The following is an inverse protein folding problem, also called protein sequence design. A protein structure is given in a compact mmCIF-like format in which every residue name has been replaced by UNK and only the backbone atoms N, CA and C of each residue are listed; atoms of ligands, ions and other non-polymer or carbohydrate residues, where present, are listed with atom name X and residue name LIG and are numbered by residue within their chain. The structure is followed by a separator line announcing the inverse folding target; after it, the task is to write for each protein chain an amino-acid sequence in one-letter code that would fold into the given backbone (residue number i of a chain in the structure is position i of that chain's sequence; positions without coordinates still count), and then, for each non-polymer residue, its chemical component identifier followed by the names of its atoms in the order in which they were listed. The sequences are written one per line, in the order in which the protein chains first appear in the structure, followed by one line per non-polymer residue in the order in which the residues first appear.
data_IF_157091646083
#
_entry.id   IF_157091646083
#
_cell.length_a   1.000
_cell.length_b   1.000
_cell.length_c   1.000
_cell.angle_alpha   90.00
_cell.angle_beta   90.00
_cell.angle_gamma   90.00
#
_symmetry.space_group_name_H-M   'P 1'
#
loop_
_entity.id
_entity.type
_entity.pdbx_description
1 polymer ?
#
# COMPACT_ATOMS: atom_id res chain seq x y z
N UNK A 1 46.61 -1.72 -6.35
CA UNK A 1 45.44 -2.27 -5.87
C UNK A 1 44.18 -2.11 -6.28
N UNK A 2 42.97 -2.77 -7.30
CA UNK A 2 42.51 -2.61 -8.10
C UNK A 2 40.91 -2.80 -6.99
N UNK A 3 40.26 -2.12 -6.38
CA UNK A 3 38.80 -2.15 -5.89
C UNK A 3 37.31 -2.40 -6.67
N UNK A 4 37.05 -3.23 -7.32
CA UNK A 4 36.07 -4.54 -7.92
C UNK A 4 34.90 -3.84 -6.99
N UNK A 5 34.24 -2.89 -7.32
CA UNK A 5 32.62 -2.72 -6.83
C UNK A 5 31.87 -3.35 -7.41
N UNK A 6 31.62 -4.77 -6.73
CA UNK A 6 30.25 -5.51 -7.11
C UNK A 6 29.12 -4.80 -6.89
N UNK A 7 28.37 -3.65 -7.62
CA UNK A 7 27.11 -3.05 -7.63
C UNK A 7 26.23 -4.25 -8.10
N UNK A 8 25.51 -4.72 -7.57
CA UNK A 8 24.46 -6.02 -8.13
C UNK A 8 23.19 -5.18 -8.31
N UNK A 9 23.12 -4.74 -9.71
CA UNK A 9 21.98 -4.27 -10.26
C UNK A 9 21.11 -5.27 -10.33
N UNK A 10 20.28 -5.24 -9.32
CA UNK A 10 18.84 -6.07 -9.02
C UNK A 10 17.94 -5.81 -10.50
N UNK A 11 17.96 -6.50 -11.57
CA UNK A 11 16.50 -6.07 -12.57
C UNK A 11 15.69 -7.01 -12.11
N UNK A 12 14.45 -6.12 -11.45
CA UNK A 12 13.65 -7.02 -11.38
C UNK A 12 12.47 -7.14 -12.79
N UNK A 13 12.75 -8.28 -13.29
CA UNK A 13 11.87 -8.23 -14.27
C UNK A 13 10.37 -8.59 -14.15
N UNK A 14 9.78 -7.36 -14.11
CA UNK A 14 8.33 -6.85 -14.06
C UNK A 14 7.66 -7.32 -15.30
N UNK A 15 7.22 -8.57 -15.48
CA UNK A 15 6.17 -8.80 -16.20
C UNK A 15 4.23 -8.26 -16.47
N UNK A 16 5.10 -6.99 -16.88
CA UNK A 16 3.47 -6.11 -16.69
C UNK A 16 2.24 -7.07 -18.05
N UNK A 17 1.32 -8.03 -17.41
CA UNK A 17 0.46 -8.90 -18.00
C UNK A 17 -0.36 -7.57 -18.43
N UNK A 18 -0.39 -7.40 -19.93
CA UNK A 18 -1.76 -6.18 -20.32
C UNK A 18 -3.17 -6.06 -20.07
N UNK A 19 -3.80 -7.51 -20.16
CA UNK A 19 -5.35 -7.50 -19.85
C UNK A 19 -5.67 -7.17 -18.39
N UNK A 20 -4.67 -6.63 -17.54
CA UNK A 20 -5.33 -6.69 -16.00
C UNK A 20 -5.54 -5.28 -15.85
N UNK A 21 -4.55 -3.85 -16.46
CA UNK A 21 -4.76 -2.81 -16.40
C UNK A 21 -5.82 -2.08 -16.55
N UNK A 22 -6.54 -2.01 -17.37
CA UNK A 22 -7.70 -1.26 -17.62
C UNK A 22 -8.94 -1.08 -16.93
N UNK A 23 -9.06 -2.61 -16.36
CA UNK A 23 -10.24 -2.53 -15.18
C UNK A 23 -9.53 -2.05 -13.81
N UNK A 24 -8.26 -2.22 -13.69
CA UNK A 24 -7.79 -1.86 -12.69
C UNK A 24 -7.78 -0.23 -12.07
N UNK A 25 -7.89 0.22 -13.32
CA UNK A 25 -7.28 2.07 -13.76
C UNK A 25 -9.06 2.16 -13.25
N UNK A 26 -9.71 1.49 -13.77
CA UNK A 26 -11.16 2.03 -13.38
C UNK A 26 -11.80 2.05 -11.78
N UNK A 27 -10.95 0.95 -11.08
CA UNK A 27 -11.25 1.07 -9.91
C UNK A 27 -10.15 2.03 -8.60
N UNK A 28 -9.44 2.20 -9.47
CA UNK A 28 -8.36 3.27 -8.98
C UNK A 28 -9.37 5.08 -9.02
N UNK A 29 -10.00 4.97 -10.45
CA UNK A 29 -10.96 6.39 -10.52
C UNK A 29 -12.02 6.07 -9.56
N UNK A 30 -12.57 5.50 -9.70
CA UNK A 30 -13.88 5.09 -8.35
C UNK A 30 -12.88 5.39 -7.34
N UNK A 31 -12.27 4.63 -6.52
CA UNK A 31 -12.16 4.34 -5.23
C UNK A 31 -11.18 5.49 -4.31
N UNK A 32 -10.04 6.01 -5.63
CA UNK A 32 -9.25 7.50 -5.40
C UNK A 32 -10.16 8.48 -4.72
N UNK A 33 -11.10 9.15 -5.36
CA UNK A 33 -12.16 9.83 -5.18
C UNK A 33 -13.05 9.64 -3.83
N UNK A 34 -13.23 7.98 -3.47
CA UNK A 34 -13.86 8.20 -2.03
C UNK A 34 -12.96 8.31 -0.80
N UNK A 35 -11.68 7.91 -1.29
CA UNK A 35 -10.58 8.13 0.25
C UNK A 35 -10.26 9.45 0.05
N UNK A 36 -10.16 10.03 -0.77
CA UNK A 36 -9.89 11.26 -0.82
C UNK A 36 -11.47 11.86 0.20
N UNK A 37 -12.26 11.66 -0.04
CA UNK A 37 -13.53 12.33 0.85
C UNK A 37 -13.83 11.68 1.91
N UNK A 38 -13.18 10.44 2.14
CA UNK A 38 -12.89 10.25 4.27
C UNK A 38 -12.09 10.87 4.55
N UNK A 39 -10.73 11.38 4.09
CA UNK A 39 -9.79 12.07 4.16
C UNK A 39 -9.68 13.62 4.16
N UNK A 40 -8.61 14.11 4.25
CA UNK A 40 -8.62 15.81 4.59
C UNK A 40 -7.74 15.68 3.46
N UNK A 41 -7.22 14.33 2.49
CA UNK A 41 -5.61 14.63 1.71
C UNK A 41 -6.73 15.18 0.07
N UNK A 42 -6.19 15.77 -0.99
CA UNK A 42 -6.38 16.66 -2.37
C UNK A 42 -5.96 15.24 -2.96
N UNK A 43 -6.54 15.00 -4.12
CA UNK A 43 -6.20 14.18 -4.88
C UNK A 43 -6.00 14.58 -6.46
N UNK A 44 -6.33 16.03 -6.49
CA UNK A 44 -6.45 16.64 -8.13
C UNK A 44 -5.37 16.84 -8.16
N UNK A 45 -4.21 16.06 -8.34
CA UNK A 45 -2.87 16.27 -8.79
C UNK A 45 -2.07 14.81 -8.61
N UNK A 46 -2.89 14.02 -7.83
CA UNK A 46 -1.91 12.52 -7.82
C UNK A 46 -2.82 11.82 -8.84
N UNK A 47 -1.28 11.31 -9.61
CA UNK A 47 -1.50 10.08 -10.55
C UNK A 47 -1.44 8.85 -10.31
N UNK A 48 -2.12 7.51 -9.56
CA UNK A 48 -1.63 6.17 -9.44
C UNK A 48 -1.21 5.30 -10.36
N UNK A 49 0.16 4.73 -10.20
CA UNK A 49 0.26 3.62 -11.03
C UNK A 49 -0.14 2.00 -10.74
N UNK A 50 -0.79 1.24 -10.87
CA UNK A 50 -0.86 0.05 -10.48
C UNK A 50 0.24 -0.45 -11.31
N UNK A 51 0.88 -2.12 -10.62
CA UNK A 51 1.55 -2.95 -10.68
C UNK A 51 1.34 -4.28 -9.94
N UNK A 52 0.99 -5.01 -10.57
CA UNK A 52 0.97 -6.45 -10.12
C UNK A 52 2.33 -7.21 -10.37
N UNK A 53 3.05 -7.69 -9.09
CA UNK A 53 3.59 -8.18 -8.58
C UNK A 53 3.45 -9.45 -8.09
N UNK A 54 4.37 -10.72 -8.35
CA UNK A 54 4.42 -11.85 -7.26
C UNK A 54 4.85 -11.68 -6.39
N UNK A 55 4.62 -13.13 -5.55
CA UNK A 55 4.82 -13.06 -4.06
C UNK A 55 6.41 -12.60 -3.59
N UNK A 56 7.25 -12.97 -4.92
CA UNK A 56 8.76 -13.03 -4.39
C UNK A 56 9.37 -11.53 -4.81
N UNK A 57 8.50 -11.04 -5.73
CA UNK A 57 8.84 -9.12 -6.28
C UNK A 57 8.35 -8.34 -5.02
N UNK A 58 6.91 -9.12 -4.13
CA UNK A 58 6.47 -8.13 -3.50
C UNK A 58 7.31 -8.05 -2.09
N UNK A 59 8.05 -9.48 -2.01
CA UNK A 59 9.18 -9.87 -0.86
C UNK A 59 10.07 -9.05 -1.11
N UNK A 60 10.65 -8.36 -2.40
CA UNK A 60 12.29 -7.56 -2.26
C UNK A 60 11.46 -6.00 -2.47
N UNK A 61 10.18 -5.52 -2.74
CA UNK A 61 10.28 -4.54 -2.74
C UNK A 61 10.23 -4.00 -1.53
N UNK A 62 9.25 -4.81 -0.36
CA UNK A 62 9.68 -4.80 0.86
C UNK A 62 10.76 -4.24 1.79
N UNK A 63 11.66 -4.51 1.50
CA UNK A 63 13.20 -4.69 1.14
C UNK A 63 13.91 -3.23 0.60
N UNK A 64 13.19 -2.72 -0.29
CA UNK A 64 13.66 -1.59 -1.10
C UNK A 64 13.76 -0.36 -0.76
N UNK A 65 14.44 0.62 -1.46
CA UNK A 65 14.70 1.93 -0.57
C UNK A 65 13.14 2.35 -1.40
N UNK A 66 13.18 3.18 -0.03
CA UNK A 66 11.60 4.05 -0.15
C UNK A 66 10.21 3.30 0.24
N UNK A 67 10.26 1.58 0.33
CA UNK A 67 9.01 1.41 1.13
C UNK A 67 9.31 1.38 2.61
N UNK A 68 7.85 1.89 3.01
CA UNK A 68 7.83 1.95 4.44
C UNK A 68 7.19 1.23 5.01
N UNK A 69 6.73 0.25 4.95
CA UNK A 69 6.24 -0.92 5.65
C UNK A 69 7.24 -1.92 6.17
N UNK A 70 6.26 -2.40 7.11
CA UNK A 70 7.33 -3.19 8.14
C UNK A 70 6.91 -5.26 7.76
N UNK A 71 7.82 -6.16 7.54
CA UNK A 71 7.04 -7.24 7.45
C UNK A 71 7.00 -7.67 5.93
N UNK A 72 6.22 -9.38 5.71
CA UNK A 72 6.21 -9.92 4.42
C UNK A 72 4.76 -8.81 3.75
N UNK A 73 5.13 -7.86 2.51
CA UNK A 73 3.65 -7.37 2.19
C UNK A 73 3.37 -8.20 1.11
N UNK A 74 1.60 -8.12 1.43
CA UNK A 74 0.74 -8.76 0.50
C UNK A 74 0.43 -8.08 -0.38
N UNK A 75 0.36 -6.65 -0.57
CA UNK A 75 0.20 -5.27 -1.17
C UNK A 75 1.35 -4.16 -0.59
N UNK A 76 1.99 -3.13 -1.16
CA UNK A 76 2.59 -1.93 -1.29
C UNK A 76 2.68 -0.87 -1.58
N UNK A 77 2.93 0.25 -1.41
CA UNK A 77 2.78 1.46 -2.06
C UNK A 77 4.44 2.15 -2.07
N UNK A 78 4.61 2.74 -3.19
CA UNK A 78 6.30 3.56 -3.58
C UNK A 78 5.89 4.63 -3.87
N UNK A 79 6.02 5.73 -2.85
CA UNK A 79 5.05 7.01 -3.74
C UNK A 79 3.75 7.39 -4.55
N UNK A 80 3.60 7.15 -5.74
CA UNK A 80 2.18 6.83 -6.18
C UNK A 80 2.04 5.71 -6.91
N UNK A 81 3.14 4.95 -6.97
CA UNK A 81 2.96 4.00 -7.10
C UNK A 81 2.47 2.50 -6.04
N UNK A 82 1.38 1.73 -6.64
CA UNK A 82 0.94 0.71 -5.96
C UNK A 82 1.15 -0.55 -6.60
N UNK A 83 1.82 -1.51 -5.82
CA UNK A 83 2.08 -3.13 -5.86
C UNK A 83 0.89 -3.76 -5.12
N UNK A 84 -0.07 -4.30 -6.29
CA UNK A 84 -0.79 -5.78 -5.81
C UNK A 84 -0.29 -7.02 -5.83
N UNK A 85 -1.00 -7.98 -5.40
CA UNK A 85 -0.02 -9.42 -5.59
C UNK A 85 -1.05 -9.39 -7.37
N UNK A 86 -0.07 -10.62 -7.71
CA UNK A 86 -0.55 -11.01 -8.91
C UNK A 86 -1.70 -11.98 -9.22
N UNK A 87 -2.63 -12.55 -7.95
CA UNK A 87 -3.84 -13.16 -6.96
C UNK A 87 -4.69 -12.34 -6.75
N UNK A 88 -4.45 -10.81 -7.23
CA UNK A 88 -5.72 -9.96 -6.61
C UNK A 88 -6.79 -10.14 -7.74
N UNK A 89 -8.22 -9.82 -7.09
CA UNK A 89 -9.32 -10.17 -7.91
C UNK A 89 -10.04 -9.09 -7.79
N UNK A 90 -10.79 -8.42 -9.11
CA UNK A 90 -11.99 -7.44 -9.16
C UNK A 90 -12.65 -7.81 -8.04
N UNK A 91 -13.30 -7.13 -7.02
CA UNK A 91 -14.54 -7.68 -6.33
C UNK A 91 -14.48 -8.42 -5.57
N UNK A 92 -12.76 -9.23 -5.13
CA UNK A 92 -13.07 -9.80 -3.84
C UNK A 92 -12.14 -9.07 -3.12
N UNK A 93 -10.79 -8.74 -2.98
CA UNK A 93 -10.00 -8.34 -2.42
C UNK A 93 -9.54 -7.02 -2.59
N UNK A 94 -10.80 -5.81 -3.17
CA UNK A 94 -10.67 -4.46 -3.43
C UNK A 94 -9.85 -3.30 -1.99
N UNK A 95 -10.89 -4.21 -0.92
CA UNK A 95 -9.93 -3.56 0.22
C UNK A 95 -8.33 -3.77 0.14
N UNK A 96 -7.58 -4.69 -0.64
CA UNK A 96 -6.54 -4.00 -0.69
C UNK A 96 -5.55 -2.94 -1.62
N UNK A 97 -6.56 -2.87 -2.61
CA UNK A 97 -6.17 -1.42 -3.14
C UNK A 97 -6.59 -0.20 -2.12
N UNK A 98 -7.73 -0.27 -2.06
CA UNK A 98 -8.57 0.91 -1.01
C UNK A 98 -7.40 1.33 0.37
N UNK A 99 -6.75 0.24 0.41
CA UNK A 99 -5.32 0.00 1.88
C UNK A 99 -4.23 1.24 1.11
N UNK A 100 -3.90 0.72 0.09
CA UNK A 100 -2.74 1.51 -0.26
C UNK A 100 -2.74 2.41 -1.41
N UNK A 101 -4.27 2.98 -1.61
CA UNK A 101 -4.88 4.41 -2.23
C UNK A 101 -4.58 5.52 -0.77
N UNK A 102 -4.88 5.09 0.32
CA UNK A 102 -4.61 5.61 1.01
C UNK A 102 -2.72 5.91 1.64
N UNK A 103 -2.12 5.06 1.37
CA UNK A 103 -1.06 5.26 1.73
C UNK A 103 -0.44 5.91 0.32
N UNK A 104 -0.72 6.25 -1.17
CA UNK A 104 -0.73 7.00 -2.17
C UNK A 104 -1.03 8.37 -1.83
N UNK A 105 -2.09 8.75 -1.39
CA UNK A 105 -2.51 9.74 -0.43
C UNK A 105 -1.82 10.86 0.21
N UNK A 106 -1.65 9.44 1.60
CA UNK A 106 -0.48 10.41 2.37
C UNK A 106 0.65 10.55 2.00
N UNK A 107 1.51 9.75 0.82
CA UNK A 107 2.54 10.09 0.52
C UNK A 107 2.68 11.56 -0.36
N UNK A 108 1.86 11.64 -1.50
CA UNK A 108 1.46 12.65 -2.20
C UNK A 108 1.15 14.09 -1.67
N UNK A 109 0.59 13.74 -0.25
CA UNK A 109 -0.05 15.13 0.31
C UNK A 109 1.29 15.73 1.61
N UNK A 110 2.41 14.81 1.55
CA UNK A 110 3.78 15.05 2.46
C UNK A 110 2.95 14.79 3.81
N UNK A 111 2.10 14.04 4.28
CA UNK A 111 1.41 13.32 5.48
C UNK A 111 2.56 13.16 6.43
N UNK A 112 3.05 13.11 7.06
CA UNK A 112 3.98 13.24 8.28
C UNK A 112 3.48 12.22 9.66
N UNK A 113 4.06 10.97 10.14
CA UNK A 113 3.66 10.68 11.03
C UNK A 113 4.70 9.99 12.07
N UNK A 114 4.13 10.07 13.71
CA UNK A 114 4.81 9.92 14.47
C UNK A 114 5.76 8.90 14.67
N UNK A 115 5.09 7.72 14.07
CA UNK A 115 5.65 6.42 13.58
C UNK A 115 4.49 5.57 12.97
N UNK A 116 5.16 4.35 12.38
CA UNK A 116 4.78 3.28 11.50
C UNK A 116 3.34 3.05 11.56
N UNK A 117 3.25 3.18 13.05
CA UNK A 117 1.62 2.12 13.10
C UNK A 117 0.72 3.07 12.45
N UNK A 118 1.41 4.42 13.26
CA UNK A 118 0.07 5.37 13.10
C UNK A 118 -0.07 5.89 11.49
N UNK A 119 1.03 5.64 10.34
CA UNK A 119 0.51 6.00 9.24
C UNK A 119 -0.87 4.47 8.76
N UNK A 120 -0.24 3.30 8.99
CA UNK A 120 -0.91 1.80 8.87
C UNK A 120 -2.60 2.50 9.81
N UNK A 121 -2.22 2.59 11.17
CA UNK A 121 -3.78 2.84 11.41
C UNK A 121 -5.18 3.64 10.80
N UNK A 122 -4.57 4.65 9.76
CA UNK A 122 -5.21 5.25 9.14
C UNK A 122 -5.77 4.81 7.77
N UNK A 123 -4.80 3.56 7.47
CA UNK A 123 -5.28 2.65 6.16
C UNK A 123 -6.13 1.72 6.41
N UNK A 124 -5.70 1.07 7.57
CA UNK A 124 -6.54 -0.31 8.01
C UNK A 124 -8.37 0.22 8.63
N UNK A 125 -8.17 1.78 8.86
CA UNK A 125 -9.52 2.24 9.78
C UNK A 125 -10.51 2.23 8.25
N UNK A 126 -9.75 2.77 6.93
CA UNK A 126 -10.26 3.17 5.98
C UNK A 126 -10.57 2.07 5.02
N UNK A 127 -9.82 1.17 5.29
CA UNK A 127 -9.92 -0.59 4.50
C UNK A 127 -11.71 -1.36 5.61
N UNK A 128 -11.51 -1.04 6.98
CA UNK A 128 -12.56 -1.67 7.61
C UNK A 128 -13.75 -0.79 6.51
N UNK A 129 -13.55 0.38 6.86
CA UNK A 129 -14.78 1.19 6.53
C UNK A 129 -15.46 0.92 5.21
N UNK A 130 -14.51 0.76 4.10
CA UNK A 130 -15.05 0.11 2.97
C UNK A 130 -15.31 -1.10 2.32
N UNK A 131 -15.37 -2.38 3.33
CA UNK A 131 -15.24 -3.63 3.94
C UNK A 131 -17.00 -3.49 4.48
N UNK A 132 -16.80 -2.50 5.41
CA UNK A 132 -18.50 -2.40 5.57
C UNK A 132 -19.15 -1.54 5.04
N UNK A 133 -18.74 -0.48 3.93
CA UNK A 133 -19.96 -0.08 3.06
C UNK A 133 -20.14 -0.60 1.65
N UNK A 134 -19.35 -1.62 1.41
CA UNK A 134 -19.35 -2.25 0.21
C UNK A 134 -19.59 -4.11 -0.31
N UNK A 135 -19.29 -4.22 1.39
CA UNK A 135 -18.95 -5.80 1.37
C UNK A 135 -18.28 -6.63 0.53
N UNK A 136 -17.45 -5.81 0.17
CA UNK A 136 -15.55 -6.46 -0.53
C UNK A 136 -14.34 -6.11 -0.02
N UNK A 137 -14.03 -7.24 0.46
CA UNK A 137 -12.66 -7.82 0.94
C UNK A 137 -12.37 -8.33 2.72
N UNK A 138 -11.93 -8.20 3.23
CA UNK A 138 -11.79 -8.60 4.22
C UNK A 138 -11.54 -7.59 5.49
N UNK A 139 -12.06 -7.78 6.93
CA UNK A 139 -11.72 -6.69 7.87
C UNK A 139 -10.32 -7.02 8.67
N UNK A 140 -9.58 -5.77 8.87
CA UNK A 140 -8.88 -5.69 9.51
C UNK A 140 -8.44 -6.69 10.95
N UNK A 141 -7.63 -7.71 11.16
CA UNK A 141 -7.44 -8.43 12.41
C UNK A 141 -6.29 -7.22 13.06
N UNK A 142 -7.01 -7.00 14.07
CA UNK A 142 -6.53 -6.13 15.15
C UNK A 142 -5.52 -6.46 16.35
N UNK A 143 -6.22 -8.46 16.32
CA UNK A 143 -5.43 -8.24 17.47
C UNK A 143 -3.41 -9.06 16.56
N UNK A 144 -3.60 -9.30 15.24
CA UNK A 144 -2.49 -9.37 14.54
C UNK A 144 -1.75 -7.80 14.55
N UNK A 145 -2.53 -6.68 14.14
CA UNK A 145 -1.76 -5.70 14.05
C UNK A 145 -1.19 -5.10 15.51
N UNK A 146 -1.90 -5.09 16.54
CA UNK A 146 -1.30 -5.16 17.40
C UNK A 146 -0.35 -5.69 18.07
N UNK A 147 0.05 -7.08 17.66
CA UNK A 147 0.90 -7.75 17.89
C UNK A 147 2.45 -7.75 17.31
N UNK A 148 2.48 -7.13 15.67
CA UNK A 148 3.54 -6.45 15.12
C UNK A 148 3.56 -4.94 14.74
N UNK A 149 2.39 -4.48 16.05
CA UNK A 149 2.86 -2.33 16.32
C UNK A 149 4.23 -2.40 17.08
N UNK A 150 5.08 -1.97 16.62
CA UNK A 150 6.29 -1.59 17.49
C UNK A 150 6.46 0.12 17.37
N UNK A 151 4.90 0.88 17.52
CA UNK A 151 5.19 2.49 17.75
C UNK A 151 5.80 2.68 19.68
N UNK A 152 6.82 3.21 19.67
CA UNK A 152 6.64 3.96 21.19
C UNK A 152 5.57 4.56 21.49
N UNK A 153 4.70 4.40 22.54
CA UNK A 153 3.49 4.54 23.26
C UNK A 153 2.75 5.51 22.53
N UNK A 154 1.90 5.28 21.53
CA UNK A 154 1.05 6.51 21.14
C UNK A 154 -0.21 6.97 22.14
N UNK A 155 -0.09 6.71 23.47
CA UNK A 155 -0.98 6.73 24.23
C UNK A 155 -0.61 7.52 25.36
N UNK A 156 0.63 7.87 25.87
CA UNK A 156 1.03 8.21 26.81
C UNK A 156 1.09 7.24 28.27
N UNK A 157 0.64 5.93 28.43
CA UNK A 157 0.41 4.80 29.51
C UNK A 157 1.64 4.51 30.21
N UNK A 158 2.01 4.52 31.72
CA UNK A 158 3.10 4.30 31.71
C UNK A 158 4.24 2.79 31.32
#
# INVERSE_FOLDING_TARGET
QLRVFFGALVVVLIAALPARAAPVDDLVAKYLPWVAAQTHYKVNYVRVHVVFATAVALKAIAHSPGYKGQGEAASGTIGTTVFLPSTFQIGKNDDDLVHELVHVLQNANGATFSCWQSMEAEAYSLQDRFVEEFGIGEKTDYLYLWMISHCPNPYGLP
#
